data_IF_842547077415
#
_entry.id   IF_842547077415
#
_cell.length_a   1.000
_cell.length_b   1.000
_cell.length_c   1.000
_cell.angle_alpha   90.00
_cell.angle_beta   90.00
_cell.angle_gamma   90.00
#
_symmetry.space_group_name_H-M   'P 1'
#
loop_
_entity.id
_entity.type
_entity.pdbx_description
1 polymer ?
#
# COMPACT_ATOMS: atom_id res chain seq x y z
N UNK A 1 13.93 -5.88 -1.26
CA UNK A 1 13.21 -5.26 -0.41
C UNK A 1 13.61 -3.63 -0.08
N UNK A 2 13.28 -2.83 -1.07
CA UNK A 2 13.13 -1.25 -0.72
C UNK A 2 11.93 -0.53 -0.75
N UNK A 3 12.37 0.30 0.19
CA UNK A 3 10.54 1.56 0.86
C UNK A 3 10.28 1.91 -0.50
N UNK A 4 11.20 2.37 -1.54
CA UNK A 4 10.48 2.87 -2.64
C UNK A 4 10.09 1.70 -3.78
N UNK A 5 10.36 0.60 -4.04
CA UNK A 5 9.78 -0.84 -4.66
C UNK A 5 8.14 -0.30 -5.23
N UNK A 6 7.84 0.14 -6.66
CA UNK A 6 6.25 0.02 -6.58
C UNK A 6 5.50 -1.14 -6.70
N UNK A 7 5.82 -2.16 -6.38
CA UNK A 7 5.16 -2.98 -6.06
C UNK A 7 5.06 -2.87 -4.18
N UNK A 8 5.77 -2.40 -3.51
CA UNK A 8 4.95 -2.99 -2.38
C UNK A 8 4.06 -2.00 -1.53
N UNK A 9 3.63 -0.88 -1.94
CA UNK A 9 2.13 -0.38 -1.84
C UNK A 9 0.93 -1.26 -1.95
N UNK A 10 1.26 -2.19 -3.60
CA UNK A 10 0.38 -2.77 -3.70
C UNK A 10 -0.14 -4.07 -2.98
N UNK A 11 1.19 -4.77 -2.71
CA UNK A 11 1.24 -6.27 -2.02
C UNK A 11 0.96 -5.62 0.00
N UNK A 12 0.85 -4.33 0.15
CA UNK A 12 0.65 -4.40 1.50
C UNK A 12 -0.60 -4.23 1.57
N UNK A 13 -1.62 -3.24 0.48
CA UNK A 13 -2.24 -3.23 0.01
C UNK A 13 -3.83 -4.86 -0.31
N UNK A 14 -2.78 -5.70 -0.80
CA UNK A 14 -3.23 -6.65 -0.97
C UNK A 14 -3.08 -7.72 0.15
N UNK A 15 -2.01 -7.31 1.17
CA UNK A 15 -2.09 -8.50 2.62
C UNK A 15 -1.27 -9.72 2.01
N UNK A 16 -0.11 -8.74 1.13
CA UNK A 16 0.54 -10.33 0.35
C UNK A 16 1.75 -11.02 1.84
N UNK A 17 2.06 -12.19 1.48
CA UNK A 17 3.08 -13.05 2.45
C UNK A 17 3.91 -13.33 2.00
N UNK A 18 5.52 -12.63 2.40
CA UNK A 18 6.13 -13.08 1.94
C UNK A 18 6.76 -14.71 2.34
N UNK A 19 7.26 -15.41 1.35
CA UNK A 19 7.99 -16.70 1.57
C UNK A 19 9.49 -16.49 1.44
N UNK A 20 10.05 -16.65 2.19
CA UNK A 20 11.73 -16.83 2.91
C UNK A 20 11.98 -18.46 2.75
N UNK A 21 12.91 -19.22 2.41
CA UNK A 21 13.38 -20.21 2.38
C UNK A 21 15.27 -19.99 2.81
N UNK A 22 15.58 -20.55 3.79
CA UNK A 22 16.93 -20.61 4.12
C UNK A 22 16.98 -22.26 4.15
N UNK A 23 18.72 -22.52 5.05
CA UNK A 23 19.04 -23.64 5.52
C UNK A 23 17.81 -24.53 7.21
N UNK A 24 16.70 -23.88 7.23
CA UNK A 24 16.32 -24.31 8.33
C UNK A 24 14.81 -24.83 7.65
N UNK A 25 14.49 -24.50 6.44
CA UNK A 25 13.55 -24.52 5.58
C UNK A 25 12.46 -23.45 5.49
N UNK A 26 11.49 -23.09 5.24
CA UNK A 26 10.41 -22.40 4.64
C UNK A 26 9.74 -21.51 6.00
N UNK A 27 9.82 -20.14 5.86
CA UNK A 27 9.31 -19.67 6.94
C UNK A 27 8.23 -18.21 5.77
N UNK A 28 7.14 -18.20 6.18
CA UNK A 28 6.08 -17.15 5.53
C UNK A 28 5.79 -16.01 6.70
N UNK A 29 5.69 -14.74 6.34
CA UNK A 29 5.43 -13.84 7.04
C UNK A 29 4.76 -12.62 6.38
N UNK A 30 3.81 -11.88 7.14
CA UNK A 30 2.96 -10.91 6.35
C UNK A 30 4.12 -9.84 6.17
N UNK A 31 3.50 -9.55 5.00
CA UNK A 31 4.24 -8.00 4.09
C UNK A 31 4.63 -7.55 4.63
N UNK A 32 3.38 -6.43 6.26
CA UNK A 32 3.70 -5.76 7.34
C UNK A 32 4.58 -5.91 7.96
N UNK A 33 5.11 -7.17 8.24
CA UNK A 33 6.05 -7.20 9.31
C UNK A 33 7.44 -7.43 8.49
N UNK A 34 7.57 -7.79 6.97
CA UNK A 34 8.79 -7.67 6.14
C UNK A 34 10.12 -6.78 6.01
N UNK A 35 8.82 -5.67 5.84
CA UNK A 35 9.78 -4.51 6.41
C UNK A 35 10.15 -4.00 7.92
N UNK A 36 11.03 -3.68 8.18
CA UNK A 36 11.88 -3.59 9.90
C UNK A 36 12.12 -1.96 9.75
N UNK A 37 12.58 -1.67 9.10
CA UNK A 37 13.01 -0.09 8.85
C UNK A 37 13.05 0.71 7.41
N UNK A 38 13.61 1.51 7.37
CA UNK A 38 14.21 2.32 6.12
C UNK A 38 15.32 1.11 5.50
N UNK A 39 15.71 0.82 4.37
CA UNK A 39 16.75 0.01 3.89
C UNK A 39 16.91 -1.09 4.66
N UNK A 40 16.45 -1.93 5.48
CA UNK A 40 16.03 -2.80 6.14
C UNK A 40 14.70 -3.64 5.97
N UNK A 41 14.87 -5.48 5.59
CA UNK A 41 14.14 -6.35 5.78
C UNK A 41 14.26 -7.46 6.27
N UNK A 42 13.33 -7.84 6.74
CA UNK A 42 13.00 -9.43 7.57
C UNK A 42 14.07 -10.29 6.93
N UNK A 43 15.23 -10.61 6.00
CA UNK A 43 15.38 -11.81 5.48
C UNK A 43 17.29 -11.76 6.55
N UNK A 44 17.23 -13.34 6.84
CA UNK A 44 18.52 -13.71 7.60
C UNK A 44 19.86 -14.04 6.25
N UNK A 45 20.38 -13.36 6.04
CA UNK A 45 20.98 -13.20 5.06
C UNK A 45 22.63 -14.30 5.53
N UNK A 46 22.98 -14.22 6.98
CA UNK A 46 23.36 -15.23 7.53
C UNK A 46 23.67 -16.36 7.63
N UNK A 47 22.25 -16.90 7.65
CA UNK A 47 21.80 -18.27 7.39
C UNK A 47 21.32 -18.53 6.03
N UNK A 48 21.87 -17.98 5.11
CA UNK A 48 21.66 -18.17 3.50
C UNK A 48 20.59 -17.98 3.26
N UNK A 49 19.34 -17.18 3.65
CA UNK A 49 17.58 -17.13 3.99
C UNK A 49 17.88 -16.10 2.20
N UNK A 50 16.44 -16.31 1.91
CA UNK A 50 16.08 -16.23 0.07
C UNK A 50 14.81 -15.80 -0.53
N UNK A 51 14.39 -14.80 -0.55
CA UNK A 51 13.18 -14.74 -1.39
C UNK A 51 12.12 -15.70 -1.99
N UNK A 52 11.84 -16.51 -1.95
CA UNK A 52 11.59 -17.57 -2.84
C UNK A 52 10.11 -17.49 -3.71
N UNK A 53 9.06 -16.86 -2.68
CA UNK A 53 7.91 -16.67 -3.21
C UNK A 53 6.96 -15.18 -2.66
N UNK A 54 5.99 -14.34 -3.50
CA UNK A 54 5.26 -13.94 -2.84
C UNK A 54 3.45 -14.50 -3.12
N UNK A 55 2.77 -14.90 -1.89
CA UNK A 55 1.47 -15.44 -2.19
C UNK A 55 0.79 -13.99 -1.56
N UNK A 56 -0.53 -14.38 -2.57
CA UNK A 56 -1.57 -13.67 -1.91
C UNK A 56 -2.92 -13.88 -1.72
N UNK A 57 -3.17 -13.95 -0.53
CA UNK A 57 -4.65 -14.81 0.27
C UNK A 57 -5.50 -14.24 -0.78
N UNK A 58 -5.95 -15.65 -1.07
CA UNK A 58 -7.69 -15.46 -1.87
C UNK A 58 -8.32 -14.84 -1.67
N UNK A 59 -9.10 -14.28 -0.07
CA UNK A 59 -9.77 -13.28 0.57
C UNK A 59 -9.09 -11.71 -0.10
N UNK A 60 -8.01 -11.38 -0.76
CA UNK A 60 -7.53 -10.52 -0.91
C UNK A 60 -7.91 -9.78 -2.57
N UNK A 61 -8.10 -10.99 -3.45
CA UNK A 61 -8.56 -11.01 -4.70
C UNK A 61 -9.68 -11.33 -5.20
N UNK A 62 -9.91 -12.49 -4.79
CA UNK A 62 -11.52 -12.71 -4.95
C UNK A 62 -12.90 -11.76 -4.33
N UNK A 63 -13.31 -11.14 -5.35
CA UNK A 63 -14.74 -10.35 -5.40
C UNK A 63 -13.79 -9.13 -4.87
N UNK A 64 -12.52 -8.60 -5.19
CA UNK A 64 -11.62 -7.52 -4.80
C UNK A 64 -11.47 -6.48 -5.97
N UNK A 65 -11.55 -5.38 -5.79
CA UNK A 65 -11.20 -4.43 -6.97
C UNK A 65 -9.72 -3.53 -6.29
N UNK A 66 -8.88 -3.72 -7.58
CA UNK A 66 -7.69 -2.25 -7.08
C UNK A 66 -7.47 -1.64 -8.24
N UNK A 67 -6.88 -0.63 -7.75
CA UNK A 67 -6.21 0.50 -8.22
C UNK A 67 -4.89 1.43 -7.89
N UNK A 68 -3.42 0.86 -8.80
CA UNK A 68 -2.47 1.73 -8.47
C UNK A 68 -2.33 3.07 -9.13
N UNK A 69 -1.66 3.78 -8.43
CA UNK A 69 -0.98 5.39 -8.71
C UNK A 69 0.64 5.46 -8.74
N UNK A 70 1.60 5.54 -9.25
CA UNK A 70 2.59 5.85 -9.17
C UNK A 70 3.06 7.71 -9.71
N UNK A 71 3.28 8.17 -8.89
CA UNK A 71 3.92 9.80 -8.83
C UNK A 71 5.09 9.45 -9.24
N UNK A 72 5.63 10.23 -9.93
CA UNK A 72 7.15 9.99 -10.38
C UNK A 72 7.50 11.70 -11.02
N UNK A 73 8.76 12.09 -11.30
CA UNK A 73 9.51 13.01 -11.69
C UNK A 73 9.24 12.47 -13.65
N UNK A 74 9.50 11.44 -14.28
CA UNK A 74 9.76 11.32 -15.45
C UNK A 74 8.38 10.29 -15.27
N UNK A 75 8.06 10.30 -17.24
CA UNK A 75 7.36 8.50 -17.17
C UNK A 75 7.99 7.24 -17.33
N UNK A 76 8.91 7.01 -17.32
CA UNK A 76 9.69 6.03 -17.36
C UNK A 76 11.17 5.99 -16.37
N UNK A 77 11.69 4.93 -15.98
CA UNK A 77 12.85 4.74 -15.52
C UNK A 77 13.20 5.57 -14.19
N UNK A 78 12.08 5.93 -13.35
CA UNK A 78 12.24 6.69 -12.03
C UNK A 78 11.66 6.12 -10.96
N UNK A 79 12.50 6.78 -9.36
CA UNK A 79 11.74 5.99 -8.80
C UNK A 79 10.43 7.11 -8.40
N UNK A 80 9.64 6.02 -7.61
CA UNK A 80 8.44 6.91 -7.27
C UNK A 80 8.36 8.14 -5.87
N UNK A 81 8.08 9.31 -6.17
CA UNK A 81 7.96 10.39 -5.18
C UNK A 81 7.15 9.88 -4.42
N UNK A 82 5.70 9.34 -5.03
CA UNK A 82 4.92 8.23 -3.98
C UNK A 82 4.65 7.52 -4.63
N UNK A 83 3.74 6.46 -3.84
CA UNK A 83 2.96 5.42 -4.79
C UNK A 83 1.86 5.08 -3.81
N UNK A 84 0.30 4.74 -4.65
CA UNK A 84 -0.45 4.56 -3.55
C UNK A 84 -0.92 3.60 -3.99
N UNK A 85 -1.83 2.60 -3.48
CA UNK A 85 -2.20 1.50 -4.23
C UNK A 85 -3.84 1.06 -2.78
N UNK A 86 -4.66 1.18 -3.52
CA UNK A 86 -5.97 0.56 -2.96
C UNK A 86 -6.29 -0.96 -3.49
N UNK A 87 -7.59 -1.43 -2.42
CA UNK A 87 -7.59 -2.72 -2.13
C UNK A 87 -9.28 -2.67 -1.93
N UNK A 88 -9.96 -2.78 -2.69
CA UNK A 88 -11.43 -2.47 -2.28
C UNK A 88 -12.44 -3.71 -2.58
N UNK A 89 -13.31 -4.36 -1.73
CA UNK A 89 -14.30 -5.39 -1.51
C UNK A 89 -15.77 -4.71 -1.46
N UNK A 90 -16.61 -4.83 -2.67
CA UNK A 90 -18.06 -4.25 -2.58
C UNK A 90 -19.15 -5.48 -1.70
N UNK A 91 -20.15 -4.68 -1.60
CA UNK A 91 -20.69 -5.44 -1.06
C UNK A 91 -21.45 -6.53 -2.06
N UNK A 92 -22.44 -7.54 -2.23
CA UNK A 92 -22.74 -8.07 -3.15
C UNK A 92 -24.02 -7.47 -4.20
N UNK A 93 -24.30 -6.55 -3.63
CA UNK A 93 -25.19 -5.14 -4.65
C UNK A 93 -24.58 -4.04 -5.46
N UNK A 94 -23.18 -4.07 -4.93
CA UNK A 94 -21.80 -3.13 -5.08
C UNK A 94 -22.34 -2.16 -4.48
N UNK A 95 -23.43 -1.52 -3.78
CA UNK A 95 -23.67 -0.12 -3.29
C UNK A 95 -22.45 0.26 -2.12
N UNK A 96 -22.36 -0.67 -1.69
CA UNK A 96 -21.45 -0.42 0.02
C UNK A 96 -19.72 -0.94 -0.42
N UNK A 97 -18.83 -0.27 0.72
CA UNK A 97 -17.46 -0.51 0.90
C UNK A 97 -17.32 -2.12 2.01
N UNK A 98 -17.35 -2.94 1.61
CA UNK A 98 -17.44 -4.02 2.88
C UNK A 98 -15.82 -4.07 3.36
N UNK A 99 -15.00 -3.79 2.56
CA UNK A 99 -13.78 -3.36 2.99
C UNK A 99 -12.57 -2.30 2.37
N UNK A 100 -12.16 -1.44 2.69
CA UNK A 100 -11.13 -0.90 1.44
C UNK A 100 -9.74 -0.96 2.73
N UNK A 101 -8.87 -1.08 2.10
CA UNK A 101 -7.28 -1.25 2.14
C UNK A 101 -6.61 -0.36 1.56
N UNK A 102 -6.10 0.48 1.79
CA UNK A 102 -4.97 1.39 0.94
C UNK A 102 -3.55 1.38 1.88
N UNK A 103 -2.81 1.58 0.98
CA UNK A 103 -1.32 1.71 1.39
C UNK A 103 -0.57 2.72 0.25
N UNK A 104 0.58 2.64 0.98
CA UNK A 104 1.89 3.90 0.49
C UNK A 104 3.39 3.12 0.48
N UNK A 105 3.81 3.39 -0.64
CA UNK A 105 5.40 3.76 -0.69
C UNK A 105 5.99 5.38 -0.69
N UNK A 106 6.78 5.14 -0.26
CA UNK A 106 7.56 6.46 0.03
C UNK A 106 7.11 7.64 0.64
N UNK A 107 5.75 7.09 1.22
CA UNK A 107 5.30 7.98 2.40
C UNK A 107 5.63 7.91 3.61
N UNK A 108 6.37 7.18 4.16
CA UNK A 108 6.60 6.83 5.32
C UNK A 108 8.60 6.01 5.09
N UNK A 109 8.85 5.46 6.23
CA UNK A 109 10.35 4.88 6.45
C UNK A 109 10.23 3.58 5.58
N UNK A 110 8.84 3.23 5.77
CA UNK A 110 8.70 1.72 5.20
C UNK A 110 7.55 1.93 4.58
N UNK A 111 6.86 1.07 3.52
CA UNK A 111 5.78 0.68 2.81
C UNK A 111 4.30 0.78 3.68
N UNK A 112 3.74 1.43 3.98
CA UNK A 112 2.83 1.17 4.98
C UNK A 112 0.86 1.29 4.37
N UNK A 113 0.34 0.81 5.37
CA UNK A 113 -1.45 0.44 5.58
C UNK A 113 -1.95 1.95 6.42
N UNK A 114 -2.76 2.73 5.60
CA UNK A 114 -3.28 3.55 6.57
C UNK A 114 -5.01 3.39 7.16
N UNK A 115 -4.86 2.70 8.37
CA UNK A 115 -6.23 1.64 9.12
C UNK A 115 -7.06 3.45 8.84
N UNK A 116 -6.97 4.84 9.44
CA UNK A 116 -7.80 5.69 9.51
C UNK A 116 -8.37 5.60 8.36
N UNK A 117 -7.85 5.58 7.18
CA UNK A 117 -8.33 5.66 5.68
C UNK A 117 -9.81 5.09 5.57
N UNK A 118 -8.84 3.46 5.34
CA UNK A 118 -9.78 2.44 6.32
C UNK A 118 -10.99 2.08 6.41
N UNK A 119 -10.67 2.52 7.91
CA UNK A 119 -11.72 2.80 9.19
C UNK A 119 -12.87 3.76 8.34
N UNK A 120 -12.64 4.84 7.86
CA UNK A 120 -13.77 6.29 6.84
C UNK A 120 -13.61 5.62 5.98
N UNK A 121 -13.95 4.51 4.64
CA UNK A 121 -14.42 4.13 4.02
C UNK A 121 -15.33 2.74 4.56
N UNK A 122 -15.25 2.19 5.51
CA UNK A 122 -15.96 1.04 6.18
C UNK A 122 -17.32 1.03 6.06
N UNK A 123 -18.32 0.40 5.33
CA UNK A 123 -19.83 0.26 5.46
C UNK A 123 -20.55 1.56 4.94
N UNK A 124 -19.54 2.29 4.32
CA UNK A 124 -19.94 3.55 3.80
C UNK A 124 -20.59 3.11 2.44
N UNK A 125 -21.65 3.95 1.55
CA UNK A 125 -21.64 3.83 -0.02
C UNK A 125 -20.52 4.65 -0.54
N UNK A 126 -20.41 4.06 -2.05
CA UNK A 126 -18.81 4.24 -2.75
C UNK A 126 -19.64 5.59 -3.40
N UNK A 127 -19.13 6.79 -2.83
CA UNK A 127 -19.42 8.34 -3.02
C UNK A 127 -18.09 8.99 -3.04
N UNK A 128 -18.77 10.80 -4.32
CA UNK A 128 -17.43 11.09 -3.88
C UNK A 128 -17.33 11.93 -2.51
N UNK A 129 -18.34 12.02 -1.70
CA UNK A 129 -17.65 12.37 -0.43
C UNK A 129 -17.08 11.57 0.36
N UNK A 130 -17.91 9.95 0.49
CA UNK A 130 -16.65 8.74 1.07
C UNK A 130 -15.20 8.77 0.70
N UNK A 131 -14.94 9.57 -0.80
CA UNK A 131 -13.76 8.93 -0.81
C UNK A 131 -12.86 10.20 -0.86
N UNK A 132 -13.61 11.69 -0.51
CA UNK A 132 -12.90 12.63 0.11
C UNK A 132 -12.78 12.45 1.69
N UNK A 133 -13.48 11.90 2.36
CA UNK A 133 -13.55 11.43 3.69
C UNK A 133 -11.76 10.28 4.30
N UNK A 134 -12.37 9.42 2.67
CA UNK A 134 -11.33 8.52 3.16
C UNK A 134 -9.59 9.01 2.92
N UNK A 135 -10.01 9.78 2.01
CA UNK A 135 -8.21 10.26 1.54
C UNK A 135 -8.30 11.65 2.53
N UNK A 136 -8.84 12.77 3.02
CA UNK A 136 -8.23 13.10 4.09
C UNK A 136 -7.61 12.74 5.04
N UNK A 137 -8.17 11.53 5.54
CA UNK A 137 -7.92 10.55 6.94
C UNK A 137 -6.42 9.89 6.58
N UNK A 138 -6.01 9.87 5.39
CA UNK A 138 -4.83 9.07 4.94
C UNK A 138 -3.41 10.19 6.07
N UNK A 139 -3.49 11.22 5.92
CA UNK A 139 -3.17 12.47 7.16
C UNK A 139 -2.60 12.12 8.45
N UNK A 140 -3.67 11.13 8.66
CA UNK A 140 -3.62 10.61 9.95
C UNK A 140 -2.60 9.54 10.15
N UNK A 141 -2.05 8.60 9.06
CA UNK A 141 -1.46 7.52 9.10
C UNK A 141 0.05 8.04 8.27
N UNK A 142 -0.06 8.72 7.48
CA UNK A 142 1.65 8.52 6.53
C UNK A 142 2.55 9.68 7.15
N UNK A 143 3.79 9.42 7.15
CA UNK A 143 4.70 10.31 7.99
C UNK A 143 5.72 11.00 6.52
N UNK A 144 5.64 11.47 6.29
CA UNK A 144 5.88 12.23 4.62
C UNK A 144 6.96 12.86 4.95
N UNK A 145 7.92 13.14 4.23
CA UNK A 145 9.32 14.11 4.65
C UNK A 145 10.21 14.65 3.46
N UNK A 146 10.54 15.73 4.01
CA UNK A 146 10.99 16.93 3.16
C UNK A 146 12.33 15.72 2.40
N UNK A 147 12.79 16.08 1.16
CA UNK A 147 13.80 15.26 0.20
C UNK A 147 14.40 15.95 -1.27
N UNK A 148 15.09 16.06 -1.82
CA UNK A 148 15.75 16.98 -2.83
C UNK A 148 14.54 16.03 -4.29
N UNK A 149 13.35 15.25 -4.30
CA UNK A 149 12.55 15.52 -4.94
C UNK A 149 10.98 15.82 -4.77
N UNK A 150 10.42 16.20 -3.47
CA UNK A 150 9.70 16.70 -2.99
C UNK A 150 9.53 17.12 -1.66
N UNK A 151 8.86 18.17 -1.15
CA UNK A 151 8.42 18.37 0.02
C UNK A 151 7.41 17.81 0.64
N UNK A 152 7.50 18.05 2.10
CA UNK A 152 6.77 17.30 3.09
C UNK A 152 5.32 17.72 2.51
N UNK A 153 5.25 19.03 2.62
CA UNK A 153 3.57 19.63 2.55
C UNK A 153 2.93 18.74 0.98
N UNK A 154 4.04 18.66 -0.34
CA UNK A 154 3.40 18.42 -1.33
C UNK A 154 3.29 17.14 -1.62
N UNK A 155 4.29 16.18 -0.76
CA UNK A 155 3.81 14.54 -0.56
C UNK A 155 2.48 14.58 0.19
N UNK A 156 2.18 15.17 1.04
CA UNK A 156 0.94 14.88 1.87
C UNK A 156 -0.34 15.73 0.64
N UNK A 157 -0.45 16.55 0.05
CA UNK A 157 -0.93 16.78 -1.02
C UNK A 157 -1.47 15.83 -1.62
N UNK A 158 -0.23 15.46 -2.38
CA UNK A 158 -0.63 14.54 -3.60
C UNK A 158 -1.02 13.30 -2.74
N UNK A 159 -1.17 12.82 -1.70
CA UNK A 159 -1.40 11.09 -0.64
C UNK A 159 -2.75 11.75 -1.03
N UNK A 160 -3.23 12.65 -0.44
CA UNK A 160 -4.72 13.31 -0.23
C UNK A 160 -5.32 12.82 -1.73
N UNK A 161 -4.96 13.25 -3.00
CA UNK A 161 -5.48 13.25 -4.50
C UNK A 161 -5.07 11.91 -4.87
N UNK A 162 -4.26 10.98 -4.35
CA UNK A 162 -4.06 9.74 -4.91
C UNK A 162 -5.29 8.71 -4.29
N UNK A 163 -5.34 9.09 -3.09
CA UNK A 163 -5.98 7.81 -2.49
C UNK A 163 -7.51 8.44 -3.10
N UNK A 164 -7.99 9.07 -3.34
CA UNK A 164 -9.37 9.77 -3.77
C UNK A 164 -9.45 9.30 -4.88
N UNK A 165 -8.20 9.79 -6.12
CA UNK A 165 -8.40 8.45 -7.29
C UNK A 165 -8.39 7.11 -7.51
N UNK A 166 -7.84 6.50 -6.48
CA UNK A 166 -7.46 5.34 -6.46
C UNK A 166 -8.22 4.51 -6.12
N UNK A 167 -9.74 5.08 -4.77
CA UNK A 167 -10.98 4.16 -4.98
C UNK A 167 -11.70 4.51 -5.76
N UNK A 168 -11.93 6.03 -6.36
CA UNK A 168 -13.03 5.85 -7.38
C UNK A 168 -12.47 4.86 -8.42
N UNK A 169 -11.43 5.08 -9.05
CA UNK A 169 -10.99 4.45 -10.54
C UNK A 169 -10.82 2.91 -9.79
N UNK A 170 -11.05 2.52 -9.01
CA UNK A 170 -10.56 0.64 -8.30
C UNK A 170 -12.15 0.15 -8.64
N UNK A 171 -12.66 0.63 -9.22
CA UNK A 171 -14.60 -0.15 -9.27
C UNK A 171 -14.86 0.19 -11.29
#
# INVERSE_FOLDING_TARGET
GVTSADSASTLHAWEAIVELTGKDGIRRLPIKDFYIKAGQVDIRVEDGEIQTAILIPKASYENCYGYYIKYAMRNAMDIATLGCSVNVRLSPDKQTIERARIAYGVAGPVPMRCPSAEAAAKDKPLTLTTAEEFSLAVLNDIRARDSWRASKAFREHIAVEMAKRCLIESI
#
